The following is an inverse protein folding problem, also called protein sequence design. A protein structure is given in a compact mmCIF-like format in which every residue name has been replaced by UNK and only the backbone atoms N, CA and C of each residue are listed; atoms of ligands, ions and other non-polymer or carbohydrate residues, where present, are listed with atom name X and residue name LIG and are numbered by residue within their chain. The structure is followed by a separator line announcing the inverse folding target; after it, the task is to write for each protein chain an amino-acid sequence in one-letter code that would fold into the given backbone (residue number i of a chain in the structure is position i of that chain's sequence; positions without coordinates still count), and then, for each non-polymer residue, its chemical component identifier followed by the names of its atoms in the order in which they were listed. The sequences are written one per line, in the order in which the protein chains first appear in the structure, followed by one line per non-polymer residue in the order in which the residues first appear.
data_IF_815982608420
#
_entry.id   IF_815982608420
#
_cell.length_a   1.000
_cell.length_b   1.000
_cell.length_c   1.000
_cell.angle_alpha   90.00
_cell.angle_beta   90.00
_cell.angle_gamma   90.00
#
_symmetry.space_group_name_H-M   'P 1'
#
loop_
_entity.id
_entity.type
_entity.pdbx_description
1 polymer ?
#
# COMPACT_ATOMS: atom_id res chain seq x y z
N UNK A 1 15.74 -4.45 -1.85
CA UNK A 1 15.23 -3.83 -3.88
C UNK A 1 16.20 -3.12 -4.10
N UNK A 2 17.45 -2.83 -4.19
CA UNK A 2 17.77 -1.94 -4.68
C UNK A 2 19.51 -2.89 -5.09
N UNK A 3 19.62 -4.00 -4.13
CA UNK A 3 21.08 -4.96 -4.55
C UNK A 3 20.59 -5.44 -5.29
N UNK A 4 19.84 -5.95 -6.20
CA UNK A 4 19.51 -6.83 -7.33
C UNK A 4 18.39 -7.14 -8.29
N UNK A 5 18.30 -7.35 -8.68
CA UNK A 5 17.20 -7.09 -10.66
C UNK A 5 16.24 -8.03 -9.70
N UNK A 6 16.40 -9.22 -9.02
CA UNK A 6 15.61 -10.43 -8.45
C UNK A 6 15.02 -9.60 -7.32
N UNK A 7 15.53 -8.88 -6.59
CA UNK A 7 14.48 -8.18 -5.26
C UNK A 7 13.82 -7.24 -6.26
N UNK A 8 14.36 -6.29 -7.04
CA UNK A 8 13.69 -5.21 -7.54
C UNK A 8 12.29 -6.14 -8.28
N UNK A 9 12.34 -6.79 -9.34
CA UNK A 9 11.58 -7.44 -9.75
C UNK A 9 10.45 -7.76 -9.10
N UNK A 10 10.82 -8.38 -8.06
CA UNK A 10 9.69 -8.94 -7.10
C UNK A 10 9.23 -8.28 -5.93
N UNK A 11 9.61 -7.15 -5.72
CA UNK A 11 9.81 -6.34 -4.77
C UNK A 11 9.95 -6.90 -3.27
N UNK A 12 10.94 -7.53 -3.09
CA UNK A 12 11.35 -8.86 -1.81
C UNK A 12 11.45 -7.43 -1.30
N UNK A 13 10.92 -7.51 0.13
CA UNK A 13 11.10 -6.86 1.58
C UNK A 13 12.61 -7.22 2.09
N UNK A 14 13.02 -8.05 2.12
CA UNK A 14 14.25 -8.43 2.88
C UNK A 14 15.46 -8.77 1.54
N UNK A 15 17.11 -8.72 1.73
CA UNK A 15 18.15 -8.63 1.24
C UNK A 15 18.45 -9.85 0.63
N UNK A 16 18.17 -10.85 1.44
CA UNK A 16 17.98 -12.10 0.93
C UNK A 16 16.89 -12.72 -0.11
N UNK A 17 16.33 -11.92 -0.59
CA UNK A 17 15.27 -12.31 -1.42
C UNK A 17 13.64 -13.58 -0.76
N UNK A 18 13.64 -13.40 0.59
CA UNK A 18 12.95 -14.61 1.09
C UNK A 18 11.43 -14.40 0.98
N UNK A 19 11.10 -12.87 1.03
CA UNK A 19 9.43 -12.31 1.26
C UNK A 19 9.44 -11.15 0.35
N UNK A 20 8.32 -11.25 -0.02
CA UNK A 20 8.12 -9.77 -1.06
C UNK A 20 6.89 -8.92 0.15
N UNK A 21 6.92 -7.46 -0.18
CA UNK A 21 5.98 -6.91 0.17
C UNK A 21 4.27 -7.51 0.22
N UNK A 22 3.63 -7.10 0.80
CA UNK A 22 2.45 -7.50 0.70
C UNK A 22 1.35 -6.53 -0.54
N UNK A 23 1.89 -6.28 -1.03
CA UNK A 23 1.50 -5.75 -2.60
C UNK A 23 2.15 -6.00 -3.56
N UNK A 24 2.07 -5.52 -4.69
CA UNK A 24 2.71 -5.55 -5.93
C UNK A 24 3.88 -4.55 -6.59
N UNK A 25 5.03 -4.67 -7.06
CA UNK A 25 6.12 -3.87 -7.03
C UNK A 25 5.79 -2.41 -7.74
N UNK A 26 4.60 -2.23 -8.29
CA UNK A 26 5.12 -1.29 -9.47
C UNK A 26 4.97 0.16 -8.90
N UNK A 27 4.78 0.46 -7.68
CA UNK A 27 4.79 2.12 -6.41
C UNK A 27 6.42 1.67 -6.37
N UNK A 28 6.77 0.41 -5.71
CA UNK A 28 8.34 0.24 -5.30
C UNK A 28 9.38 0.36 -6.25
N UNK A 29 8.87 0.29 -7.35
CA UNK A 29 9.65 0.28 -8.29
C UNK A 29 9.71 1.39 -8.98
N UNK A 30 9.17 2.40 -8.68
CA UNK A 30 9.58 3.65 -8.61
C UNK A 30 10.71 3.99 -7.38
N UNK A 31 9.96 3.70 -5.99
CA UNK A 31 10.87 3.79 -5.15
C UNK A 31 12.18 3.73 -5.21
N UNK A 32 12.56 2.38 -5.44
CA UNK A 32 13.92 1.58 -5.62
C UNK A 32 14.72 2.26 -6.80
N UNK A 33 13.93 2.96 -8.03
CA UNK A 33 14.56 3.17 -9.34
C UNK A 33 15.33 4.99 -8.45
N UNK A 34 14.10 5.68 -7.84
CA UNK A 34 15.07 6.66 -7.55
C UNK A 34 16.07 6.76 -6.26
N UNK A 35 16.16 5.57 -5.22
CA UNK A 35 16.64 5.27 -4.50
C UNK A 35 18.44 4.82 -4.99
N UNK A 36 18.02 4.38 -6.38
CA UNK A 36 19.29 4.16 -7.16
C UNK A 36 20.02 4.82 -7.54
N UNK A 37 19.22 6.29 -8.20
CA UNK A 37 19.44 6.86 -8.59
C UNK A 37 20.36 7.99 -7.45
N UNK A 38 19.26 8.42 -6.71
CA UNK A 38 19.98 9.32 -5.92
C UNK A 38 21.15 8.78 -4.49
N UNK A 39 20.90 7.76 -4.26
CA UNK A 39 21.28 7.25 -2.93
C UNK A 39 20.14 6.84 -2.11
N UNK A 40 20.00 5.97 -1.00
CA UNK A 40 19.04 5.45 -0.13
C UNK A 40 19.06 6.66 1.01
N UNK A 41 18.24 7.69 0.55
CA UNK A 41 17.88 8.51 1.72
C UNK A 41 16.34 8.46 1.98
N UNK A 42 15.90 9.16 2.72
CA UNK A 42 14.26 9.21 2.93
C UNK A 42 13.93 10.14 2.05
N UNK A 43 14.44 10.90 1.75
CA UNK A 43 13.50 12.23 0.65
C UNK A 43 13.87 11.56 -0.71
N UNK A 44 14.49 10.30 -1.01
CA UNK A 44 14.68 9.85 -2.43
C UNK A 44 13.51 8.93 -2.48
N UNK A 45 13.50 8.28 -1.31
CA UNK A 45 12.11 6.75 -1.16
C UNK A 45 10.93 7.90 -1.62
N UNK A 46 10.80 8.87 -1.24
CA UNK A 46 9.14 9.19 -0.90
C UNK A 46 9.20 10.32 -2.19
N UNK A 47 9.72 10.84 -2.94
CA UNK A 47 9.98 11.83 -4.29
C UNK A 47 9.51 11.44 -5.10
N UNK A 48 9.31 9.71 -5.63
CA UNK A 48 7.98 9.52 -6.89
C UNK A 48 6.70 10.01 -6.28
N UNK A 49 6.26 9.72 -5.13
CA UNK A 49 5.05 9.80 -4.64
C UNK A 49 5.02 11.49 -4.34
N UNK A 50 5.90 12.15 -4.15
CA UNK A 50 5.63 13.98 -4.76
C UNK A 50 5.47 14.07 -5.64
N UNK A 51 6.25 13.77 -6.57
CA UNK A 51 5.58 13.76 -7.93
C UNK A 51 3.86 13.22 -8.64
N UNK A 52 4.30 12.74 -8.03
CA UNK A 52 2.62 11.86 -8.79
C UNK A 52 1.90 12.69 -7.97
N UNK A 53 1.74 13.18 -6.74
CA UNK A 53 1.05 13.75 -6.48
C UNK A 53 1.04 15.40 -7.07
N UNK A 54 1.79 16.31 -7.09
CA UNK A 54 2.09 17.33 -7.83
C UNK A 54 1.39 16.63 -9.55
N UNK A 55 1.65 15.55 -10.22
CA UNK A 55 1.20 15.52 -11.58
C UNK A 55 -0.50 15.12 -11.49
N UNK A 56 -1.00 14.39 -10.30
CA UNK A 56 -2.28 14.43 -9.52
C UNK A 56 -3.17 15.81 -9.77
N UNK A 57 -2.74 16.89 -9.15
CA UNK A 57 -2.66 18.18 -8.83
C UNK A 57 -3.04 18.85 -10.44
N UNK A 58 -2.31 18.70 -11.31
CA UNK A 58 -2.17 19.17 -12.63
C UNK A 58 -3.20 18.51 -13.38
N UNK A 59 -3.38 16.96 -13.48
CA UNK A 59 -4.53 16.19 -13.79
C UNK A 59 -5.81 16.67 -13.42
N UNK A 60 -6.03 17.10 -12.35
CA UNK A 60 -7.97 17.34 -11.22
C UNK A 60 -7.85 19.34 -12.54
N UNK A 61 -6.97 19.57 -12.93
CA UNK A 61 -6.94 20.65 -13.09
C UNK A 61 -7.33 21.14 -14.68
N UNK A 62 -6.90 19.84 -15.33
CA UNK A 62 -6.94 19.40 -17.00
C UNK A 62 -8.47 18.62 -16.49
N UNK A 63 -8.95 18.08 -15.75
CA UNK A 63 -9.80 17.40 -16.26
C UNK A 63 -11.35 18.19 -15.59
N UNK A 64 -11.01 19.08 -15.45
CA UNK A 64 -12.11 20.02 -14.08
C UNK A 64 -12.60 21.68 -15.46
N UNK A 65 -11.32 21.87 -15.99
CA UNK A 65 -11.33 22.80 -16.75
C UNK A 65 -12.14 23.08 -18.20
N UNK A 66 -12.59 21.66 -18.79
CA UNK A 66 -13.46 21.73 -20.18
C UNK A 66 -14.69 22.10 -19.83
N UNK A 67 -15.21 21.10 -18.39
CA UNK A 67 -16.53 21.61 -18.00
C UNK A 67 -16.97 22.45 -17.28
N UNK A 68 -16.47 23.11 -16.79
CA UNK A 68 -16.62 24.23 -15.57
C UNK A 68 -15.35 25.62 -15.55
N UNK A 69 -14.72 25.27 -16.63
CA UNK A 69 -13.86 26.92 -17.18
C UNK A 69 -12.34 26.32 -16.08
N UNK A 70 -11.44 28.08 -16.44
CA UNK A 70 -10.47 27.95 -16.15
C UNK A 70 -10.36 28.70 -14.23
N UNK A 71 -11.20 28.85 -13.78
CA UNK A 71 -11.47 29.48 -12.70
C UNK A 71 -11.74 28.23 -11.55
N UNK A 72 -12.93 27.10 -11.98
CA UNK A 72 -13.05 26.11 -11.23
C UNK A 72 -11.99 25.16 -11.51
N UNK A 73 -11.59 25.12 -12.64
CA UNK A 73 -10.15 24.34 -12.78
C UNK A 73 -9.04 24.48 -11.76
N UNK A 74 -8.73 25.93 -11.63
CA UNK A 74 -7.44 26.43 -10.68
C UNK A 74 -8.32 26.27 -9.37
N UNK A 75 -9.70 26.22 -8.57
CA UNK A 75 -10.15 26.36 -7.78
C UNK A 75 -9.98 25.05 -7.36
N UNK A 76 -10.22 23.49 -8.07
CA UNK A 76 -9.93 22.32 -7.85
C UNK A 76 -8.79 21.81 -7.97
N UNK A 77 -7.30 22.44 -8.59
CA UNK A 77 -6.44 22.12 -8.09
C UNK A 77 -5.63 22.70 -6.98
N UNK A 78 -6.33 23.59 -6.53
CA UNK A 78 -5.79 24.41 -5.21
C UNK A 78 -6.24 23.45 -3.88
N UNK A 79 -7.53 22.87 -4.49
CA UNK A 79 -8.38 22.14 -3.15
C UNK A 79 -7.69 21.11 -2.68
N UNK A 80 -7.42 20.50 -3.87
CA UNK A 80 -6.49 19.30 -3.59
C UNK A 80 -4.80 19.55 -3.09
N UNK A 81 -4.09 20.63 -3.01
CA UNK A 81 -2.84 21.12 -3.09
C UNK A 81 -2.86 21.17 -1.67
N UNK A 82 -3.98 22.04 -1.44
CA UNK A 82 -4.05 22.19 0.36
C UNK A 82 -5.03 21.39 1.10
N UNK A 83 -5.21 20.09 0.62
CA UNK A 83 -5.83 18.86 1.60
C UNK A 83 -4.77 18.49 2.18
N UNK A 84 -5.35 18.38 3.68
CA UNK A 84 -4.20 18.10 4.06
C UNK A 84 -3.53 16.52 3.97
N UNK A 85 -4.74 15.58 4.11
CA UNK A 85 -4.68 13.82 3.70
C UNK A 85 -3.96 13.69 2.47
N UNK A 86 -3.95 14.56 1.35
CA UNK A 86 -3.30 14.27 0.07
C UNK A 86 -1.43 14.87 0.36
N UNK A 87 -1.16 16.14 1.04
CA UNK A 87 -0.23 16.25 1.44
C UNK A 87 0.59 15.38 2.45
N UNK A 88 0.13 14.72 3.41
CA UNK A 88 0.51 13.99 3.98
C UNK A 88 0.57 12.85 3.50
N UNK A 89 -0.11 12.30 2.57
CA UNK A 89 0.47 10.55 1.83
C UNK A 89 1.36 11.55 0.87
N UNK A 90 1.36 11.97 0.21
CA UNK A 90 2.27 12.12 -1.28
C UNK A 90 3.99 12.04 -0.15
N UNK A 91 3.80 12.62 0.72
CA UNK A 91 5.12 13.00 1.24
C UNK A 91 5.80 11.83 2.69
N UNK A 92 5.07 10.17 2.16
CA UNK A 92 5.44 9.22 2.78
C UNK A 92 6.20 8.08 1.79
N UNK A 93 6.23 6.89 2.31
CA UNK A 93 6.42 5.83 1.25
C UNK A 93 5.37 4.67 1.54
N UNK A 94 3.81 5.67 1.39
CA UNK A 94 2.46 5.40 0.59
C UNK A 94 2.40 4.62 -1.15
N UNK A 95 1.68 3.87 -1.47
CA UNK A 95 1.08 3.66 -2.66
C UNK A 95 0.12 4.57 -3.19
N UNK A 96 -0.45 5.45 -2.22
CA UNK A 96 -1.57 6.02 -2.30
C UNK A 96 -1.00 7.03 -3.32
N UNK A 97 -0.30 7.85 -3.28
CA UNK A 97 -0.61 8.78 -4.09
C UNK A 97 -0.15 8.74 -5.66
N UNK A 98 0.99 7.30 -5.48
CA UNK A 98 0.95 6.71 -7.11
C UNK A 98 -0.32 5.99 -7.70
N UNK A 99 -0.94 5.46 -6.86
CA UNK A 99 -2.15 5.28 -7.31
C UNK A 99 -2.88 6.41 -7.80
N UNK A 100 -3.68 6.95 -6.93
CA UNK A 100 -4.35 8.23 -7.25
C UNK A 100 -3.83 9.12 -8.72
N UNK A 101 -2.73 8.78 -9.12
CA UNK A 101 -2.15 9.36 -10.38
C UNK A 101 -2.69 8.69 -11.57
N UNK A 102 -2.39 7.06 -11.06
CA UNK A 102 -2.98 6.14 -12.35
C UNK A 102 -4.12 6.83 -13.09
N UNK A 103 -4.53 6.80 -11.55
CA UNK A 103 -6.52 6.74 -11.93
C UNK A 103 -6.91 7.80 -12.55
N UNK A 104 -6.15 9.07 -12.08
CA UNK A 104 -6.80 10.46 -12.35
C UNK A 104 -6.25 10.70 -14.12
N UNK A 105 -4.70 10.04 -14.38
CA UNK A 105 -4.33 10.14 -15.74
C UNK A 105 -5.05 8.69 -16.72
N UNK A 106 -5.78 8.03 -16.38
CA UNK A 106 -7.16 7.10 -16.68
C UNK A 106 -8.19 7.59 -17.30
N UNK A 107 -8.47 8.54 -16.45
CA UNK A 107 -9.98 9.12 -16.29
C UNK A 107 -9.39 10.37 -17.35
N UNK A 108 -8.54 11.10 -17.64
CA UNK A 108 -7.88 11.90 -18.32
C UNK A 108 -7.92 11.59 -19.67
N UNK A 109 -7.30 10.42 -19.86
CA UNK A 109 -6.87 9.61 -21.13
C UNK A 109 -8.60 9.10 -22.05
N UNK A 110 -9.35 8.65 -20.73
CA UNK A 110 -10.48 8.25 -20.86
C UNK A 110 -11.34 9.63 -21.68
N UNK A 111 -11.58 10.58 -21.10
CA UNK A 111 -12.32 12.31 -21.68
C UNK A 111 -11.77 12.29 -23.07
N UNK A 112 -10.08 12.01 -23.46
CA UNK A 112 -9.58 12.63 -24.50
C UNK A 112 -9.91 11.71 -25.88
N UNK A 113 -10.57 10.62 -25.55
CA UNK A 113 -10.54 9.29 -26.01
C UNK A 113 -11.52 9.84 -26.69
N UNK A 114 -12.94 9.88 -26.05
CA UNK A 114 -14.55 10.44 -26.54
C UNK A 114 -13.80 11.81 -27.14
N UNK A 115 -13.44 13.00 -26.63
CA UNK A 115 -13.29 13.87 -27.29
C UNK A 115 -12.70 13.98 -29.09
N UNK A 116 -11.48 13.44 -28.83
CA UNK A 116 -10.68 12.76 -30.33
C UNK A 116 -11.28 11.66 -31.37
N UNK A 117 -12.37 11.01 -30.50
CA UNK A 117 -12.34 9.74 -31.48
C UNK A 117 -11.42 8.97 -31.60
N UNK A 118 -10.98 8.29 -30.42
CA UNK A 118 -9.39 7.67 -30.56
C UNK A 118 -9.19 6.44 -29.55
N UNK A 119 -9.62 5.55 -29.79
CA UNK A 119 -9.78 4.32 -29.58
C UNK A 119 -8.17 4.03 -28.79
N UNK A 120 -6.71 4.42 -29.51
CA UNK A 120 -5.42 4.03 -28.75
C UNK A 120 -5.75 4.63 -27.29
N UNK A 121 -6.49 6.30 -27.00
CA UNK A 121 -6.59 6.54 -25.80
C UNK A 121 -7.59 5.76 -24.47
N UNK A 122 -8.48 5.43 -24.90
CA UNK A 122 -9.03 4.38 -24.69
C UNK A 122 -8.90 2.98 -24.15
N UNK A 123 -7.87 2.63 -25.00
CA UNK A 123 -7.21 1.38 -24.41
C UNK A 123 -5.90 1.45 -23.08
N UNK A 124 -4.88 2.73 -23.49
CA UNK A 124 -4.16 3.51 -22.92
C UNK A 124 -4.56 3.57 -21.39
N UNK A 125 -6.21 3.87 -21.27
CA UNK A 125 -6.72 4.45 -20.13
C UNK A 125 -7.12 3.37 -19.61
N UNK A 126 -7.79 2.39 -20.56
CA UNK A 126 -7.90 0.76 -19.33
C UNK A 126 -6.61 0.36 -19.29
N UNK A 127 -5.49 -0.16 -19.59
CA UNK A 127 -4.63 -0.68 -19.57
C UNK A 127 -3.52 0.64 -18.01
N UNK A 128 -4.18 1.11 -18.24
CA UNK A 128 -3.29 2.36 -16.56
C UNK A 128 -4.13 2.13 -15.34
N UNK A 129 -5.50 1.46 -15.67
CA UNK A 129 -5.97 1.02 -14.50
C UNK A 129 -5.33 -0.28 -14.30
N UNK A 130 -4.97 -1.39 -15.41
CA UNK A 130 -4.23 -2.82 -15.25
C UNK A 130 -2.87 -1.90 -14.32
N UNK A 131 -1.95 -1.50 -14.79
CA UNK A 131 -1.11 -1.20 -13.90
C UNK A 131 -0.97 -0.15 -12.78
N UNK A 132 -1.98 0.35 -12.25
CA UNK A 132 -2.41 0.66 -11.12
C UNK A 132 -2.95 -1.01 -10.09
N UNK A 133 -3.80 -1.24 -10.49
CA UNK A 133 -3.98 -2.76 -10.14
C UNK A 133 -2.62 -3.59 -9.58
N UNK A 134 -1.56 -3.39 -10.50
CA UNK A 134 0.06 -3.70 -9.93
C UNK A 134 0.50 -2.73 -9.07
N UNK A 135 -0.58 -1.88 -8.63
CA UNK A 135 0.38 -0.70 -7.84
C UNK A 135 -0.63 -0.87 -6.19
N UNK A 136 -1.60 -0.84 -6.07
CA UNK A 136 -2.58 -1.40 -5.27
C UNK A 136 -4.44 -2.52 -5.47
N UNK A 137 -3.85 -3.49 -6.39
CA UNK A 137 -5.01 -4.64 -6.74
C UNK A 137 -6.07 -4.23 -6.67
N UNK A 138 -7.41 -4.97 -5.96
CA UNK A 138 -8.50 -4.42 -6.44
C UNK A 138 -8.87 -3.26 -6.40
N UNK A 139 -8.48 -2.43 -5.04
CA UNK A 139 -8.67 -1.35 -4.84
C UNK A 139 -8.57 0.10 -6.45
N UNK A 140 -7.88 -0.23 -6.96
CA UNK A 140 -7.71 0.11 -8.29
C UNK A 140 -9.08 -0.19 -9.13
N UNK A 141 -9.48 -1.11 -9.18
CA UNK A 141 -10.96 -1.43 -9.95
C UNK A 141 -11.82 -0.71 -9.57
N UNK A 142 -12.00 -0.03 -7.91
CA UNK A 142 -13.19 0.78 -8.06
C UNK A 142 -13.54 1.61 -8.69
N UNK A 143 -12.75 2.04 -9.98
CA UNK A 143 -12.89 3.13 -10.37
C UNK A 143 -13.60 2.92 -11.68
N UNK A 144 -13.62 1.46 -12.25
CA UNK A 144 -13.77 0.71 -13.74
C UNK A 144 -15.54 0.82 -14.07
N UNK A 145 -16.05 0.76 -13.08
CA UNK A 145 -17.90 0.51 -13.17
C UNK A 145 -18.23 2.35 -13.58
N UNK A 146 -17.39 3.20 -12.87
CA UNK A 146 -17.95 4.91 -13.64
C UNK A 146 -17.39 5.14 -14.80
N UNK A 147 -15.95 4.19 -15.40
CA UNK A 147 -15.39 4.34 -16.50
C UNK A 147 -16.26 4.13 -17.21
N UNK A 148 -16.61 2.93 -17.60
CA UNK A 148 -17.19 1.92 -18.44
C UNK A 148 -18.79 2.49 -18.68
N UNK A 149 -19.58 3.00 -17.57
CA UNK A 149 -20.63 3.57 -17.96
C UNK A 149 -20.26 5.36 -18.27
N UNK A 150 -19.22 6.03 -18.07
CA UNK A 150 -19.03 7.11 -18.60
C UNK A 150 -18.91 6.86 -20.20
N UNK A 151 -18.59 5.85 -20.24
CA UNK A 151 -18.20 5.58 -21.93
C UNK A 151 -18.83 5.55 -22.87
N UNK A 152 -19.91 4.69 -22.12
CA UNK A 152 -21.07 4.04 -22.85
C UNK A 152 -21.96 5.51 -22.74
N UNK A 153 -22.17 6.16 -21.65
CA UNK A 153 -22.83 7.29 -22.26
C UNK A 153 -22.42 8.62 -22.45
N UNK A 154 -21.52 8.59 -22.69
CA UNK A 154 -20.31 10.17 -23.43
C UNK A 154 -20.05 9.85 -24.60
N UNK A 155 -20.13 8.34 -25.14
CA UNK A 155 -19.46 8.52 -26.91
C UNK A 155 -20.69 8.71 -27.55
N UNK A 156 -20.32 9.25 -28.66
CA UNK A 156 -21.63 9.39 -30.04
C UNK A 156 -21.66 8.47 -30.80
N UNK A 157 -21.23 6.98 -30.50
CA UNK A 157 -21.23 5.93 -31.25
C UNK A 157 -22.41 5.05 -31.11
N UNK A 158 -22.49 3.88 -32.65
CA UNK A 158 -23.65 3.07 -32.74
C UNK A 158 -23.12 1.70 -31.26
N UNK A 159 -24.06 1.44 -30.83
CA UNK A 159 -24.23 0.47 -29.78
C UNK A 159 -23.07 -0.82 -29.59
N UNK A 160 -22.68 -1.38 -30.87
CA UNK A 160 -22.15 -2.37 -31.60
C UNK A 160 -20.48 -1.40 -31.14
N UNK A 161 -20.25 -0.23 -32.41
CA UNK A 161 -19.00 0.37 -31.65
C UNK A 161 -18.38 0.27 -30.16
N UNK A 162 -19.20 0.81 -29.31
CA UNK A 162 -18.89 1.23 -28.09
C UNK A 162 -18.54 0.02 -27.68
N UNK A 163 -19.40 -1.37 -27.84
CA UNK A 163 -18.77 -2.71 -27.40
C UNK A 163 -17.55 -3.26 -27.55
N UNK A 164 -17.23 -2.87 -28.94
CA UNK A 164 -16.11 -3.74 -29.70
C UNK A 164 -14.73 -2.79 -28.86
N UNK A 165 -14.90 -1.78 -29.21
CA UNK A 165 -14.26 -0.47 -28.52
C UNK A 165 -13.68 -0.67 -26.70
N UNK A 166 -14.78 -1.07 -25.70
CA UNK A 166 -14.89 -1.47 -24.99
C UNK A 166 -13.96 -2.82 -24.39
N UNK A 167 -14.21 -4.25 -25.26
CA UNK A 167 -13.84 -5.18 -25.70
C UNK A 167 -12.15 -5.02 -25.52
N UNK A 168 -11.76 -4.36 -26.45
CA UNK A 168 -10.26 -3.62 -26.49
C UNK A 168 -9.92 -3.27 -25.90
N UNK A 169 -10.45 -2.26 -25.22
CA UNK A 169 -10.05 -1.78 -23.97
C UNK A 169 -9.87 -2.70 -22.52
N UNK A 170 -10.76 -3.28 -22.12
CA UNK A 170 -10.86 -4.31 -21.33
C UNK A 170 -9.88 -5.27 -21.41
N UNK A 171 -9.44 -5.98 -23.08
CA UNK A 171 -8.13 -6.88 -22.76
C UNK A 171 -6.93 -5.72 -22.67
N UNK A 172 -7.05 -4.75 -23.05
CA UNK A 172 -6.05 -4.02 -22.89
C UNK A 172 -5.23 -3.98 -20.82
N UNK A 173 -6.74 -3.56 -20.50
CA UNK A 173 -6.86 -3.86 -19.14
C UNK A 173 -6.49 -5.14 -18.38
N UNK A 174 -6.86 -6.29 -18.58
CA UNK A 174 -6.57 -7.43 -18.57
C UNK A 174 -4.96 -7.85 -19.01
N UNK A 175 -4.48 -7.93 -19.90
CA UNK A 175 -2.84 -8.10 -20.02
C UNK A 175 -2.27 -7.43 -19.01
N UNK A 176 -2.30 -5.97 -18.58
CA UNK A 176 -1.64 -4.68 -17.95
C UNK A 176 -2.05 -5.48 -16.19
N UNK A 177 -3.50 -6.19 -16.15
CA UNK A 177 -3.53 -6.53 -14.74
C UNK A 177 -2.68 -7.84 -14.42
N UNK A 178 -2.59 -8.67 -15.24
CA UNK A 178 -2.19 -9.90 -15.13
C UNK A 178 -0.66 -10.31 -15.12
N UNK A 179 -0.13 -9.44 -16.09
CA UNK A 179 1.68 -9.44 -16.66
C UNK A 179 2.04 -9.63 -15.42
N UNK A 180 2.08 -8.95 -14.40
CA UNK A 180 2.87 -9.40 -13.12
C UNK A 180 2.46 -10.60 -12.24
N UNK A 181 0.99 -10.43 -12.12
CA UNK A 181 0.98 -11.58 -10.78
C UNK A 181 1.08 -13.02 -11.72
N UNK A 182 0.37 -13.17 -12.88
CA UNK A 182 0.86 -14.71 -13.91
C UNK A 182 2.02 -15.02 -13.61
N UNK A 183 2.92 -13.65 -13.90
CA UNK A 183 4.55 -14.26 -14.37
C UNK A 183 5.39 -14.62 -13.16
N UNK A 184 4.84 -14.34 -11.36
CA UNK A 184 5.19 -14.69 -10.71
C UNK A 184 4.60 -16.12 -10.16
N UNK A 185 3.59 -16.19 -10.07
CA UNK A 185 2.78 -17.29 -10.03
C UNK A 185 3.23 -18.32 -10.84
N UNK A 186 3.30 -18.07 -12.13
CA UNK A 186 3.99 -19.74 -12.78
C UNK A 186 5.38 -19.55 -12.57
N UNK A 187 6.11 -18.81 -12.10
CA UNK A 187 7.58 -18.86 -11.25
C UNK A 187 7.85 -19.91 -10.04
N UNK A 188 8.53 -21.19 -10.11
CA UNK A 188 8.69 -22.15 -9.54
C UNK A 188 9.02 -21.02 -7.82
N UNK A 189 8.61 -22.30 -7.19
CA UNK A 189 8.25 -21.71 -5.70
C UNK A 189 9.68 -21.44 -5.02
N UNK A 190 10.82 -22.36 -5.81
CA UNK A 190 12.42 -21.97 -5.41
C UNK A 190 13.16 -21.19 -5.92
N UNK A 191 12.64 -20.56 -6.87
CA UNK A 191 13.29 -19.78 -7.66
C UNK A 191 12.78 -18.03 -7.31
N UNK A 192 12.56 -17.69 -6.72
CA UNK A 192 10.83 -16.60 -6.34
C UNK A 192 10.69 -16.50 -4.96
N UNK A 193 11.18 -15.00 -4.11
CA UNK A 193 10.60 -15.30 -3.05
C UNK A 193 9.19 -15.65 -2.70
N UNK A 194 8.84 -15.88 -1.30
CA UNK A 194 7.60 -16.09 -0.62
C UNK A 194 7.05 -14.93 -0.82
N UNK A 195 5.51 -14.92 -1.27
CA UNK A 195 4.63 -13.65 -2.09
C UNK A 195 3.54 -13.59 -0.21
N UNK A 196 4.47 -12.29 0.19
CA UNK A 196 3.90 -11.86 1.50
C UNK A 196 2.32 -11.28 1.69
N UNK A 197 1.49 -11.83 2.54
CA UNK A 197 0.38 -11.86 2.58
C UNK A 197 -0.87 -12.77 1.81
N UNK A 198 0.01 -13.79 1.30
CA UNK A 198 -0.73 -14.94 0.71
C UNK A 198 -0.82 -16.14 1.91
N UNK A 199 -1.70 -16.96 1.32
CA UNK A 199 -1.02 -18.60 2.38
C UNK A 199 -0.57 -19.73 1.19
N UNK A 200 -1.14 -19.56 0.06
CA UNK A 200 -0.77 -20.18 -0.79
C UNK A 200 0.61 -20.03 -2.07
N UNK A 201 1.46 -18.67 -1.20
CA UNK A 201 2.61 -18.10 -2.20
C UNK A 201 2.04 -17.82 -3.34
N UNK A 202 0.91 -17.05 -3.61
CA UNK A 202 0.25 -16.61 -4.74
C UNK A 202 -0.06 -15.20 -4.76
N UNK A 203 0.56 -14.60 -6.04
CA UNK A 203 0.16 -13.04 -5.88
C UNK A 203 -1.65 -12.89 -6.10
N UNK A 204 -1.89 -13.62 -7.37
CA UNK A 204 -3.77 -13.76 -7.69
C UNK A 204 -4.09 -13.84 -6.19
N UNK A 205 -3.76 -15.15 -5.13
CA UNK A 205 -4.52 -15.29 -3.81
C UNK A 205 -4.67 -13.95 -2.72
N UNK A 206 -2.83 -13.50 -3.06
CA UNK A 206 -3.02 -11.89 -2.27
C UNK A 206 -4.03 -11.17 -2.99
N UNK A 207 -4.07 -10.65 -4.22
CA UNK A 207 -4.69 -9.91 -4.97
C UNK A 207 -6.73 -10.10 -4.68
N UNK A 208 -6.75 -10.81 -5.04
CA UNK A 208 -8.00 -11.61 -4.42
C UNK A 208 -9.14 -12.06 -3.54
N UNK A 209 -8.28 -12.51 -2.20
CA UNK A 209 -8.07 -12.69 -0.83
C UNK A 209 -7.85 -11.49 -0.43
N UNK A 210 -7.16 -11.09 0.07
CA UNK A 210 -6.53 -10.31 1.52
C UNK A 210 -6.72 -8.98 1.00
N UNK A 211 -6.29 -8.35 -0.21
CA UNK A 211 -6.59 -7.16 -0.70
C UNK A 211 -7.88 -7.08 -1.33
N UNK A 212 -8.84 -7.70 -1.07
CA UNK A 212 -9.61 -8.16 -2.50
C UNK A 212 -10.91 -8.19 -1.48
N UNK A 213 -11.90 -9.71 -1.64
CA UNK A 213 -12.72 -9.87 -1.02
C UNK A 213 -12.31 -9.41 0.68
N UNK A 214 -11.69 -9.92 1.41
CA UNK A 214 -11.83 -10.02 2.81
C UNK A 214 -11.68 -7.98 3.03
N UNK A 215 -11.45 -7.58 2.72
CA UNK A 215 -11.73 -5.73 2.88
C UNK A 215 -12.95 -5.75 2.60
N UNK A 216 -13.84 -6.28 2.56
CA UNK A 216 -15.44 -6.25 2.24
C UNK A 216 -16.01 -6.85 3.20
N UNK A 217 -15.53 -8.19 3.43
CA UNK A 217 -16.72 -9.02 3.74
C UNK A 217 -15.60 -9.71 5.19
N UNK A 218 -14.79 -8.95 5.77
CA UNK A 218 -13.84 -9.68 6.74
C UNK A 218 -12.46 -9.82 6.84
N UNK A 219 -11.49 -9.79 7.66
CA UNK A 219 -9.78 -10.50 7.18
C UNK A 219 -10.23 -11.82 7.94
N UNK A 220 -9.67 -12.77 7.11
CA UNK A 220 -9.30 -14.22 7.36
C UNK A 220 -8.36 -14.96 7.35
N UNK A 221 -7.35 -13.89 6.31
CA UNK A 221 -6.42 -14.22 5.85
C UNK A 221 -5.25 -12.77 6.64
N UNK A 222 -3.90 -12.96 6.49
CA UNK A 222 -2.53 -11.76 6.64
C UNK A 222 -2.47 -11.63 7.71
N UNK A 223 -0.99 -10.87 8.34
CA UNK A 223 -0.70 -10.49 9.57
C UNK A 223 -1.50 -9.30 10.06
N UNK A 224 -2.47 -8.90 9.09
CA UNK A 224 -3.13 -7.59 9.38
C UNK A 224 -4.41 -7.53 10.72
N UNK A 225 -4.90 -8.91 11.03
CA UNK A 225 -6.00 -9.53 11.64
C UNK A 225 -6.03 -8.88 13.02
N UNK A 226 -4.52 -8.13 13.88
CA UNK A 226 -4.55 -7.88 14.88
C UNK A 226 -5.06 -6.24 15.39
N UNK A 227 -5.42 -5.42 14.57
CA UNK A 227 -5.89 -4.36 15.13
C UNK A 227 -7.49 -3.72 14.79
N UNK A 228 -8.16 -4.87 14.91
CA UNK A 228 -9.89 -4.65 15.01
C UNK A 228 -11.03 -5.37 15.61
N UNK A 229 -10.53 -6.14 16.31
CA UNK A 229 -11.70 -7.24 17.14
C UNK A 229 -11.22 -7.12 18.46
N UNK A 230 -10.74 -6.26 19.05
CA UNK A 230 -10.75 -6.42 20.42
C UNK A 230 -11.82 -5.55 21.12
N UNK A 231 -12.77 -4.94 21.15
CA UNK A 231 -13.81 -4.36 21.39
C UNK A 231 -15.40 -4.89 21.53
N UNK A 232 -15.67 -6.17 21.03
CA UNK A 232 -16.96 -6.72 21.49
C UNK A 232 -16.81 -8.33 21.65
N UNK A 233 -15.56 -8.72 22.21
CA UNK A 233 -16.08 -9.67 23.10
C UNK A 233 -16.62 -9.95 24.04
N UNK A 234 -17.63 -9.35 24.56
CA UNK A 234 -18.03 -9.74 25.84
C UNK A 234 -17.93 -10.58 26.44
N UNK A 235 -17.14 -11.13 27.29
CA UNK A 235 -16.74 -12.15 28.17
C UNK A 235 -18.31 -12.96 28.47
N UNK A 236 -18.36 -13.89 27.93
CA UNK A 236 -19.34 -14.86 28.44
C UNK A 236 -18.27 -15.80 29.36
N UNK A 237 -18.45 -15.39 30.63
CA UNK A 237 -18.31 -16.27 31.81
C UNK A 237 -19.38 -17.61 31.86
N UNK A 238 -18.82 -18.47 31.15
CA UNK A 238 -19.59 -19.95 31.08
C UNK A 238 -19.39 -20.59 32.89
N UNK A 239 -19.61 -19.75 33.50
CA UNK A 239 -20.03 -20.81 35.41
C UNK A 239 -20.56 -21.93 34.93
N UNK A 240 -19.63 -23.45 35.19
CA UNK A 240 -19.91 -24.61 35.28
C UNK A 240 -19.54 -25.32 36.41
N UNK A 241 -20.53 -25.09 37.35
CA UNK A 241 -19.91 -25.64 38.39
C UNK A 241 -19.73 -27.57 38.57
N UNK A 242 -18.82 -27.86 39.79
CA UNK A 242 -18.54 -28.54 39.90
C UNK A 242 -19.21 -29.65 40.21
N UNK A 243 -19.29 -31.12 40.82
CA UNK A 243 -18.61 -31.30 41.78
C UNK A 243 -17.69 -32.89 41.56
N UNK A 244 -16.07 -32.94 42.70
CA UNK A 244 -16.14 -34.07 43.50
C UNK A 244 -14.48 -34.65 43.07
N UNK A 245 -14.18 -34.33 43.62
CA UNK A 245 -12.97 -35.26 43.81
C UNK A 245 -11.37 -35.83 43.82
N UNK A 246 -10.44 -35.35 44.83
CA UNK A 246 -9.46 -36.73 44.95
C UNK A 246 -8.24 -36.42 44.84
N UNK A 247 -7.62 -35.91 45.94
CA UNK A 247 -6.09 -35.98 46.08
C UNK A 247 -4.52 -35.53 45.19
N UNK A 248 -4.11 -34.74 45.57
CA UNK A 248 -2.77 -34.26 45.89
C UNK A 248 -1.37 -35.82 46.27
N UNK A 249 -0.75 -35.35 45.94
CA UNK A 249 0.42 -35.92 46.58
C UNK A 249 1.62 -34.81 47.18
N UNK A 250 2.01 -34.43 48.45
CA UNK A 250 3.32 -33.51 49.16
C UNK A 250 4.24 -34.00 48.65
N UNK A 251 5.19 -33.51 48.53
CA UNK A 251 6.90 -32.68 49.33
C UNK A 251 7.77 -34.10 48.35
N UNK A 252 8.61 -33.16 48.01
CA UNK A 252 10.26 -34.08 48.32
C UNK A 252 11.02 -31.85 48.34
N UNK A 253 11.73 -31.89 49.99
CA UNK A 253 12.20 -30.67 50.32
C UNK A 253 14.19 -31.10 49.93
N UNK A 254 14.84 -30.47 49.14
CA UNK A 254 16.19 -30.19 49.83
C UNK A 254 16.67 -28.94 49.64
N UNK A 255 17.89 -28.83 50.52
CA UNK A 255 18.79 -27.30 51.12
C UNK A 255 19.48 -26.60 49.99
N UNK A 256 19.94 -25.91 50.34
CA UNK A 256 21.14 -25.15 49.73
C UNK A 256 21.93 -24.44 49.66
N UNK A 257 21.56 -23.18 50.68
CA UNK A 257 22.50 -21.92 50.82
C UNK A 257 22.76 -21.17 49.88
N UNK A 258 22.28 -19.56 50.08
CA UNK A 258 22.82 -18.24 50.12
C UNK A 258 24.63 -17.99 50.62
N UNK A 259 25.30 -16.93 50.76
CA UNK A 259 25.93 -16.41 51.38
C UNK A 259 25.62 -14.78 51.56
N UNK A 260 25.04 -13.68 52.42
CA UNK A 260 25.38 -12.57 52.21
C UNK A 260 26.45 -11.90 52.87
N UNK A 261 26.76 -10.87 52.77
CA UNK A 261 28.37 -9.98 52.91
C UNK A 261 27.58 -8.33 52.93
N UNK A 262 27.50 -7.34 53.96
CA UNK A 262 27.45 -5.82 54.44
C UNK A 262 28.45 -5.47 54.45
N UNK A 263 28.61 -4.54 53.94
CA UNK A 263 29.61 -3.06 54.79
C UNK A 263 29.40 -2.15 53.84
N UNK A 264 28.37 -0.82 53.98
CA UNK A 264 28.73 -0.09 55.14
C UNK A 264 29.67 1.02 55.00
N UNK A 265 28.96 2.54 55.27
CA UNK A 265 29.56 4.07 55.51
C UNK A 265 30.32 4.61 54.25
N UNK A 266 30.27 6.29 54.76
CA UNK A 266 29.40 6.84 55.17
C UNK A 266 29.71 8.21 54.65
N UNK A 267 28.97 9.43 54.59
CA UNK A 267 29.32 10.99 54.69
C UNK A 267 29.63 11.50 53.38
N UNK A 268 29.17 12.75 52.74
CA UNK A 268 28.77 14.01 53.83
C UNK A 268 29.57 14.95 53.08
N UNK A 269 28.96 16.37 52.24
CA UNK A 269 28.82 17.27 52.06
C UNK A 269 29.74 18.29 51.51
N UNK A 270 28.90 19.06 50.76
CA UNK A 270 29.53 20.57 50.26
C UNK A 270 29.93 20.57 48.99
N UNK A 271 29.10 21.08 48.12
CA UNK A 271 29.54 22.26 47.32
C UNK A 271 30.12 24.01 48.35
N UNK A 272 30.72 24.98 47.40
CA UNK A 272 30.33 25.54 46.27
C UNK A 272 31.38 26.50 45.36
N UNK A 273 30.99 26.65 44.30
CA UNK A 273 31.64 28.30 43.78
C UNK A 273 32.02 28.40 42.47
N UNK A 274 31.88 28.99 41.39
CA UNK A 274 32.41 29.83 40.44
C UNK A 274 32.74 29.28 38.68
N UNK A 275 32.00 29.86 38.17
CA UNK A 275 31.93 29.94 36.47
C UNK A 275 33.05 30.97 36.33
N UNK A 276 32.98 31.17 34.71
CA UNK A 276 32.49 31.16 33.53
C UNK A 276 33.15 30.88 32.51
N UNK A 277 33.17 30.38 31.21
CA UNK A 277 33.74 31.03 30.00
C UNK A 277 33.43 29.79 29.67
N UNK A 278 33.05 29.33 28.20
CA UNK A 278 32.89 30.35 26.67
C UNK A 278 33.59 29.48 25.79
N UNK A 279 33.02 28.61 25.12
CA UNK A 279 33.00 29.45 23.04
C UNK A 279 32.02 27.17 23.03
N UNK A 280 31.21 28.02 21.30
CA UNK A 280 30.61 27.27 20.75
C UNK A 280 31.32 26.64 19.79
N UNK A 281 30.35 24.95 19.53
CA UNK A 281 30.36 24.93 18.36
C UNK A 281 28.88 24.37 18.00
#
# INVERSE_FOLDING_TARGET
MTESFKNFWYGSFDPAGYITVDKPPVALWFMAISAKIFGLHGWSIVLPSVLFGVGSVYLIYQLVTPFFGKNAGRLSALAMTITPIVVADSRTNNMDATLVFFLLLAVWLLVRSISKHNVWLLIVSFSLIGIAFNVKMLQAFMILPAMYLFYWLAANESWKSKITKLVFATVGLAVFTLAYPVSVDLTPASQRPYVGGSETNSELELAFGYNGTERLLGQTTGTGGTFGGGMNAKSQKKSTGGPGGGKMPTAMKQNGKTPTGKTSKNGGQKMPTGGPGGQAG
#
